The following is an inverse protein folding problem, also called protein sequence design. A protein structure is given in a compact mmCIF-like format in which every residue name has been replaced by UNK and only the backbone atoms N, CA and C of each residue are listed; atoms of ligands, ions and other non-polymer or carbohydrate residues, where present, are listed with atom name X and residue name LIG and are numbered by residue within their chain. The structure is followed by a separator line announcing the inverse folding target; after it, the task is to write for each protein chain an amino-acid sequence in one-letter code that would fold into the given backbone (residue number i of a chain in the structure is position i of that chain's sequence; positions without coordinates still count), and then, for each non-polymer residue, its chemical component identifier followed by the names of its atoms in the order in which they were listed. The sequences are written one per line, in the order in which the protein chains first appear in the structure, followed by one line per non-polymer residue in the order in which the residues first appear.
data_IF_521472884659
#
_entry.id   IF_521472884659
#
_cell.length_a   1.000
_cell.length_b   1.000
_cell.length_c   1.000
_cell.angle_alpha   90.00
_cell.angle_beta   90.00
_cell.angle_gamma   90.00
#
_symmetry.space_group_name_H-M   'P 1'
#
loop_
_entity.id
_entity.type
_entity.pdbx_description
1 polymer ?
#
# COMPACT_ATOMS: atom_id res chain seq x y z
N UNK A 1 -8.25 6.54 -5.06
CA UNK A 1 -8.27 5.03 -3.81
C UNK A 1 -7.15 5.99 -3.28
N UNK A 2 -5.97 6.20 -3.35
CA UNK A 2 -5.34 6.53 -2.03
C UNK A 2 -5.98 7.86 -1.39
N UNK A 3 -6.37 8.70 -1.88
CA UNK A 3 -7.23 10.17 -0.99
C UNK A 3 -8.26 9.41 -0.28
N UNK A 4 -8.91 8.59 -0.16
CA UNK A 4 -9.98 7.91 0.39
C UNK A 4 -9.28 7.78 1.83
N UNK A 5 -8.47 6.11 1.85
CA UNK A 5 -7.31 5.46 2.26
C UNK A 5 -7.18 6.76 3.31
N UNK A 6 -5.97 7.82 2.77
CA UNK A 6 -5.70 8.77 3.60
C UNK A 6 -6.82 9.45 4.24
N UNK A 7 -7.90 10.00 4.22
CA UNK A 7 -8.91 10.46 4.83
C UNK A 7 -9.38 9.98 5.39
N UNK A 8 -9.90 8.37 5.49
CA UNK A 8 -10.16 7.58 6.16
C UNK A 8 -9.64 7.16 7.35
N UNK A 9 -8.21 7.12 7.28
CA UNK A 9 -7.72 7.13 8.62
C UNK A 9 -7.73 7.94 9.08
N UNK A 10 -7.47 9.41 8.45
CA UNK A 10 -7.36 10.56 9.29
C UNK A 10 -8.52 10.80 10.33
N UNK A 11 -9.62 10.54 9.58
CA UNK A 11 -10.83 11.06 10.52
C UNK A 11 -10.89 9.93 11.40
N UNK A 12 -9.98 9.40 11.82
CA UNK A 12 -9.99 8.18 13.15
C UNK A 12 -9.65 9.17 14.28
N UNK A 13 -8.13 9.53 13.84
CA UNK A 13 -7.49 10.61 14.58
C UNK A 13 -5.80 11.60 13.33
N UNK A 14 -5.83 12.35 14.03
CA UNK A 14 -4.53 13.32 13.30
C UNK A 14 -3.15 12.08 13.79
N UNK A 15 -2.60 12.72 12.72
CA UNK A 15 -1.35 11.70 12.20
C UNK A 15 -0.24 12.14 11.72
N UNK A 16 0.78 11.70 12.14
CA UNK A 16 2.26 11.95 11.49
C UNK A 16 2.78 10.97 10.17
N UNK A 17 3.64 12.03 9.37
CA UNK A 17 3.59 11.15 8.02
C UNK A 17 3.90 9.52 7.68
N UNK A 18 4.11 9.14 8.93
CA UNK A 18 5.05 8.03 9.08
C UNK A 18 4.48 6.93 9.46
N UNK A 19 3.64 7.54 10.70
CA UNK A 19 2.32 6.76 11.21
C UNK A 19 1.59 6.68 10.25
N UNK A 20 0.85 7.67 9.59
CA UNK A 20 -0.04 7.52 8.01
C UNK A 20 0.49 6.23 7.52
N UNK A 21 1.45 6.54 7.35
CA UNK A 21 2.03 5.24 5.89
C UNK A 21 1.82 3.92 6.88
N UNK A 22 1.52 3.90 8.07
CA UNK A 22 1.78 2.34 9.18
C UNK A 22 0.45 2.13 8.44
N UNK A 23 -0.48 3.22 9.02
CA UNK A 23 -1.58 2.58 9.04
C UNK A 23 -2.36 2.46 7.90
N UNK A 24 -2.00 3.15 6.96
CA UNK A 24 -2.62 2.57 5.29
C UNK A 24 -2.20 1.60 4.67
N UNK A 25 -0.65 1.03 4.83
CA UNK A 25 -0.68 0.06 5.08
C UNK A 25 -1.22 -1.21 5.59
N UNK A 26 -1.84 -1.21 6.56
CA UNK A 26 -2.75 -2.43 7.45
C UNK A 26 -4.25 -2.15 6.90
N UNK A 27 -4.63 -1.02 6.97
CA UNK A 27 -5.80 -0.50 6.05
C UNK A 27 -6.50 -1.21 4.84
N UNK A 28 -4.93 -0.99 4.22
CA UNK A 28 -4.67 -1.87 2.64
C UNK A 28 -4.39 -2.79 1.79
N UNK A 29 -4.18 -3.35 3.05
CA UNK A 29 -4.02 -5.04 3.41
C UNK A 29 -2.36 -5.46 3.07
N UNK A 30 -2.09 -6.23 2.78
CA UNK A 30 -0.25 -6.46 2.80
C UNK A 30 0.10 -6.29 1.54
N UNK A 31 -0.64 -6.67 0.48
CA UNK A 31 -0.28 -6.41 -1.28
C UNK A 31 -0.53 -4.86 -1.46
N UNK A 32 -0.83 -3.82 -0.69
CA UNK A 32 -0.52 -2.97 -1.18
C UNK A 32 0.75 -2.02 -0.88
N UNK A 33 1.30 -2.01 -2.16
CA UNK A 33 2.65 -1.15 -1.78
C UNK A 33 2.34 0.67 -1.71
N UNK A 34 1.90 1.21 -0.48
CA UNK A 34 1.83 2.32 -0.15
C UNK A 34 3.49 2.99 0.13
N UNK A 35 4.07 3.76 -1.51
CA UNK A 35 5.40 4.21 -0.98
C UNK A 35 4.64 5.78 -0.76
N UNK A 36 6.48 6.26 0.21
CA UNK A 36 6.30 7.38 0.72
C UNK A 36 6.36 8.65 -0.29
N UNK A 37 6.37 7.99 -2.22
CA UNK A 37 6.56 8.59 -3.48
C UNK A 37 5.28 9.29 -3.67
N UNK A 38 4.19 8.15 -3.21
CA UNK A 38 2.99 8.31 -3.43
C UNK A 38 2.13 8.88 -2.10
N UNK A 39 2.78 9.31 -0.93
CA UNK A 39 1.89 9.54 -0.16
C UNK A 39 1.81 11.24 -0.11
N UNK A 40 3.55 11.90 -0.06
CA UNK A 40 3.46 13.05 0.01
C UNK A 40 2.98 13.99 -0.85
N UNK A 41 2.95 13.50 -2.04
CA UNK A 41 2.22 14.45 -2.98
C UNK A 41 0.85 13.82 -3.49
N UNK A 42 0.17 12.71 -2.57
CA UNK A 42 -1.43 12.93 -2.01
C UNK A 42 -1.50 13.86 -1.14
N UNK A 43 -0.94 13.82 0.09
CA UNK A 43 -1.18 14.94 1.17
C UNK A 43 -1.01 16.06 0.68
N UNK A 44 -0.32 16.71 -0.08
CA UNK A 44 0.02 17.91 -0.59
C UNK A 44 -0.90 18.12 -1.45
N UNK A 45 -1.64 17.52 -1.91
CA UNK A 45 -2.90 17.71 -3.15
C UNK A 45 -4.34 17.88 -2.30
N UNK A 46 -4.16 17.22 -1.32
CA UNK A 46 -5.46 17.07 0.10
C UNK A 46 -5.35 18.30 0.18
N UNK A 47 -3.97 18.69 0.89
CA UNK A 47 -4.25 20.26 1.22
C UNK A 47 -4.47 21.59 0.79
N UNK A 48 -3.58 21.46 -0.49
CA UNK A 48 -3.70 22.52 -1.17
C UNK A 48 -5.38 22.55 -2.22
N UNK A 49 -5.81 21.43 -2.04
CA UNK A 49 -7.74 21.27 -2.16
C UNK A 49 -8.61 21.59 -0.14
N UNK A 50 -7.82 22.07 0.63
CA UNK A 50 -8.26 22.26 1.81
C UNK A 50 -9.22 20.92 2.66
N UNK A 51 -8.79 19.80 2.05
CA UNK A 51 -9.05 18.62 2.36
C UNK A 51 -8.14 18.22 3.76
N UNK A 52 -7.36 18.71 4.28
CA UNK A 52 -6.16 18.55 5.40
C UNK A 52 -5.59 19.85 5.88
N UNK A 53 -5.15 19.67 6.89
CA UNK A 53 -4.42 20.86 7.53
C UNK A 53 -3.62 20.24 8.19
N UNK A 54 -1.88 21.08 7.95
CA UNK A 54 -1.18 20.28 9.06
C UNK A 54 -0.22 21.09 10.40
N UNK A 55 -0.84 20.47 10.89
CA UNK A 55 -0.45 21.22 12.76
C UNK A 55 1.19 21.20 12.52
N UNK A 56 2.26 21.87 13.34
CA UNK A 56 3.29 21.69 13.44
C UNK A 56 3.23 21.42 14.94
N UNK A 57 3.37 20.46 15.33
CA UNK A 57 3.29 19.92 17.00
C UNK A 57 3.87 20.68 17.93
N UNK A 58 2.87 21.08 18.73
CA UNK A 58 3.50 22.34 19.29
C UNK A 58 5.24 22.02 20.32
N UNK A 59 5.56 23.13 20.47
CA UNK A 59 7.08 23.05 20.65
C UNK A 59 6.77 23.68 22.24
N UNK A 60 5.49 23.83 22.81
CA UNK A 60 5.50 24.01 24.24
C UNK A 60 5.38 22.50 24.96
N UNK A 61 6.81 21.86 25.40
CA UNK A 61 6.59 20.90 26.16
C UNK A 61 7.96 20.25 26.74
N UNK A 62 8.86 21.18 26.74
CA UNK A 62 10.82 20.28 27.27
C UNK A 62 11.21 21.87 28.04
N UNK A 63 10.92 22.44 28.56
CA UNK A 63 11.45 23.34 29.78
C UNK A 63 11.71 22.55 30.91
N UNK A 64 13.55 22.08 31.20
CA UNK A 64 13.64 21.93 33.06
C UNK A 64 13.38 20.81 33.37
N UNK A 65 14.18 19.94 32.92
CA UNK A 65 15.53 19.56 34.69
C UNK A 65 16.39 18.72 34.02
N UNK A 66 17.67 19.78 33.49
CA UNK A 66 19.23 19.52 33.77
C UNK A 66 19.22 19.43 35.22
N UNK A 67 19.77 17.72 35.98
CA UNK A 67 20.05 17.13 37.12
C UNK A 67 21.51 16.69 36.78
N UNK A 68 22.65 17.25 37.02
CA UNK A 68 23.41 16.05 36.72
C UNK A 68 24.24 15.56 38.40
N UNK A 69 24.74 14.43 38.03
CA UNK A 69 25.74 13.70 38.92
C UNK A 69 25.21 12.94 40.13
N UNK A 70 26.48 11.70 40.42
CA UNK A 70 26.65 10.59 40.13
C UNK A 70 26.55 10.04 41.04
N UNK A 71 26.89 8.09 40.62
CA UNK A 71 27.54 7.25 41.41
C UNK A 71 26.77 6.63 42.35
N UNK A 72 27.25 5.19 42.31
CA UNK A 72 26.08 4.41 43.13
C UNK A 72 26.06 2.85 42.80
N UNK A 73 27.59 2.49 42.87
CA UNK A 73 28.05 0.77 43.26
C UNK A 73 27.49 -0.25 44.41
N UNK A 74 26.34 -0.72 44.07
CA UNK A 74 27.18 -1.50 44.56
C UNK A 74 26.72 -3.41 44.42
N UNK A 75 27.35 -4.79 43.85
CA UNK A 75 27.09 -5.96 44.01
C UNK A 75 25.93 -6.90 44.76
N UNK A 76 25.93 -7.94 44.31
CA UNK A 76 24.83 -8.86 44.75
C UNK A 76 24.93 -10.21 43.72
N UNK A 77 25.91 -11.37 43.79
CA UNK A 77 26.42 -12.32 43.12
C UNK A 77 24.56 -13.14 43.12
N UNK A 78 25.23 -14.70 42.03
CA UNK A 78 24.62 -15.61 41.83
C UNK A 78 22.91 -16.03 41.80
N UNK A 79 22.73 -17.33 40.59
CA UNK A 79 23.53 -18.19 40.25
C UNK A 79 22.93 -18.99 39.02
N UNK A 80 23.55 -20.04 38.33
CA UNK A 80 22.60 -20.98 37.55
C UNK A 80 22.48 -21.15 35.77
N UNK A 81 23.36 -21.76 35.78
CA UNK A 81 22.86 -21.60 34.17
C UNK A 81 22.31 -22.92 33.29
N UNK A 82 21.82 -22.92 32.50
CA UNK A 82 20.93 -23.94 32.03
C UNK A 82 21.64 -23.99 30.69
N UNK A 83 22.39 -24.85 30.04
CA UNK A 83 22.84 -24.65 28.66
C UNK A 83 21.52 -24.63 27.71
N UNK A 84 21.80 -24.23 27.08
CA UNK A 84 20.57 -25.10 25.85
C UNK A 84 21.10 -24.53 24.23
N UNK A 85 21.16 -25.61 23.39
CA UNK A 85 21.05 -25.86 21.99
C UNK A 85 21.95 -24.50 20.84
N UNK A 86 22.60 -24.52 20.52
CA UNK A 86 23.66 -24.10 19.28
C UNK A 86 22.11 -24.32 18.10
N UNK A 87 21.67 -22.76 17.95
CA UNK A 87 20.44 -22.55 16.85
C UNK A 87 21.10 -22.31 15.43
N UNK A 88 20.45 -22.96 14.09
CA UNK A 88 21.27 -22.64 12.87
C UNK A 88 21.38 -21.61 12.82
N UNK A 89 22.11 -21.02 12.02
CA UNK A 89 22.07 -19.46 11.35
C UNK A 89 20.83 -19.32 10.24
N UNK A 90 20.12 -18.22 10.75
CA UNK A 90 18.87 -17.64 10.10
C UNK A 90 19.59 -17.41 8.41
N UNK A 91 18.57 -17.72 7.66
CA UNK A 91 18.92 -17.79 6.22
C UNK A 91 18.07 -16.58 5.91
N UNK A 92 18.67 -15.21 5.45
CA UNK A 92 18.20 -14.54 4.62
C UNK A 92 16.96 -14.57 3.68
N UNK A 93 15.78 -14.04 3.71
CA UNK A 93 14.97 -14.13 3.26
C UNK A 93 14.66 -13.68 1.44
N UNK A 94 15.01 -14.62 0.44
CA UNK A 94 14.78 -14.22 -0.61
C UNK A 94 13.59 -13.76 -1.30
N UNK A 95 14.30 -12.28 -2.41
CA UNK A 95 12.92 -11.74 -2.28
C UNK A 95 11.86 -12.51 -3.28
N UNK A 96 10.58 -12.09 -2.67
CA UNK A 96 9.47 -12.51 -3.44
C UNK A 96 9.39 -11.81 -4.38
N UNK A 97 10.21 -11.31 -5.43
CA UNK A 97 10.08 -10.43 -6.68
C UNK A 97 9.92 -11.29 -7.89
N UNK A 98 8.25 -11.60 -8.18
CA UNK A 98 7.83 -12.63 -9.28
C UNK A 98 6.50 -12.26 -9.62
N UNK A 99 6.03 -11.01 -10.03
CA UNK A 99 4.91 -11.41 -11.19
C UNK A 99 4.58 -11.94 -12.03
N UNK A 100 3.61 -13.17 -11.97
CA UNK A 100 3.67 -13.80 -12.73
C UNK A 100 3.04 -13.81 -13.89
N UNK A 101 2.09 -12.35 -13.76
CA UNK A 101 1.79 -11.49 -15.30
C UNK A 101 2.86 -11.01 -16.31
N UNK A 102 3.99 -10.95 -16.07
CA UNK A 102 5.57 -10.49 -16.46
C UNK A 102 5.86 -11.71 -17.45
N UNK A 103 6.03 -12.61 -17.02
CA UNK A 103 6.87 -14.24 -17.37
C UNK A 103 6.24 -14.43 -18.59
N UNK A 104 4.70 -14.27 -18.68
CA UNK A 104 3.79 -15.17 -20.26
C UNK A 104 4.18 -14.12 -21.29
N UNK A 105 4.58 -12.86 -20.89
CA UNK A 105 4.61 -12.20 -21.78
C UNK A 105 6.43 -11.93 -22.30
N UNK A 106 7.43 -12.48 -21.92
CA UNK A 106 8.27 -12.98 -22.47
C UNK A 106 8.88 -13.88 -22.64
N UNK A 107 8.04 -15.22 -22.43
CA UNK A 107 7.97 -16.85 -23.14
C UNK A 107 7.83 -16.54 -24.34
N UNK A 108 6.41 -16.04 -24.77
CA UNK A 108 5.96 -15.90 -26.19
C UNK A 108 6.97 -15.29 -27.15
N UNK A 109 7.64 -14.28 -26.84
CA UNK A 109 8.80 -13.85 -27.94
C UNK A 109 9.94 -14.65 -28.28
N UNK A 110 9.92 -15.89 -27.94
CA UNK A 110 11.31 -16.50 -28.15
C UNK A 110 10.88 -17.62 -29.13
N UNK A 111 9.77 -18.05 -29.80
CA UNK A 111 10.01 -18.53 -31.03
C UNK A 111 9.53 -17.77 -32.54
N UNK A 112 10.54 -17.25 -33.43
CA UNK A 112 10.24 -16.58 -34.50
C UNK A 112 11.23 -15.95 -35.17
N UNK A 113 12.52 -16.34 -35.08
CA UNK A 113 13.58 -16.06 -36.21
C UNK A 113 13.85 -14.10 -36.62
N UNK A 114 14.77 -14.20 -37.60
CA UNK A 114 16.00 -14.78 -37.63
C UNK A 114 17.27 -13.21 -37.30
N UNK A 115 18.42 -13.45 -37.14
CA UNK A 115 19.49 -12.37 -37.13
C UNK A 115 19.73 -11.72 -38.70
N UNK A 116 19.84 -10.29 -37.85
CA UNK A 116 20.71 -9.56 -39.47
C UNK A 116 21.75 -8.71 -38.70
N UNK A 117 22.72 -8.77 -39.27
CA UNK A 117 23.95 -7.64 -38.90
C UNK A 117 23.90 -6.34 -39.53
N UNK A 118 24.11 -5.61 -38.65
CA UNK A 118 24.75 -4.57 -39.44
C UNK A 118 26.08 -2.79 -39.02
N UNK A 119 27.12 -3.71 -39.35
CA UNK A 119 28.15 -2.54 -38.85
C UNK A 119 28.04 -1.32 -38.75
N UNK A 120 27.96 -0.46 -37.94
CA UNK A 120 28.50 1.05 -38.29
C UNK A 120 29.85 1.83 -37.84
N UNK A 121 30.58 2.35 -38.46
CA UNK A 121 31.95 2.52 -38.61
C UNK A 121 32.71 3.15 -37.35
N UNK A 122 33.87 3.80 -37.09
CA UNK A 122 34.66 4.52 -36.26
C UNK A 122 34.80 5.71 -36.78
N UNK A 123 34.89 6.81 -36.27
CA UNK A 123 36.22 7.77 -36.29
C UNK A 123 36.01 8.71 -34.94
N UNK A 124 37.08 9.63 -34.03
CA UNK A 124 37.74 10.14 -33.97
C UNK A 124 37.65 11.74 -33.25
N UNK A 125 38.06 11.84 -32.40
CA UNK A 125 39.47 12.29 -32.04
C UNK A 125 39.18 13.96 -31.97
N UNK A 126 40.09 14.74 -30.81
CA UNK A 126 40.14 15.89 -30.54
C UNK A 126 39.57 16.39 -29.17
N UNK A 127 40.05 17.00 -28.36
CA UNK A 127 41.38 17.73 -28.07
C UNK A 127 40.54 19.56 -27.83
N UNK A 128 40.99 19.86 -26.09
CA UNK A 128 41.10 21.18 -25.87
C UNK A 128 40.50 21.29 -24.48
N UNK A 129 41.26 21.83 -23.33
CA UNK A 129 41.83 22.69 -23.06
C UNK A 129 41.32 23.81 -22.48
N UNK A 130 41.55 23.72 -20.79
CA UNK A 130 41.34 25.48 -20.22
C UNK A 130 40.88 25.78 -19.01
N UNK A 131 41.09 26.36 -17.76
CA UNK A 131 40.53 27.05 -17.39
C UNK A 131 40.01 26.67 -16.05
N UNK A 132 41.08 26.72 -14.94
CA UNK A 132 41.40 27.24 -13.65
C UNK A 132 40.80 28.19 -12.96
N UNK A 133 40.77 28.67 -11.49
CA UNK A 133 40.15 29.31 -10.38
C UNK A 133 39.02 28.68 -9.68
N UNK A 134 38.53 29.31 -8.96
CA UNK A 134 39.48 29.25 -7.50
C UNK A 134 38.12 29.23 -6.25
N UNK A 135 38.89 28.75 -5.10
CA UNK A 135 38.45 28.80 -3.66
C UNK A 135 36.89 29.22 -3.63
N UNK A 136 36.28 29.01 -2.65
CA UNK A 136 35.38 29.55 -1.56
C UNK A 136 34.94 28.46 -0.51
N UNK A 137 35.73 28.64 0.67
CA UNK A 137 35.13 28.10 1.65
C UNK A 137 33.79 28.84 2.27
N UNK A 138 32.60 28.41 2.54
CA UNK A 138 31.27 28.91 2.99
C UNK A 138 30.82 27.83 3.78
N UNK A 139 31.40 27.58 4.58
CA UNK A 139 30.58 27.14 5.95
C UNK A 139 29.42 27.91 5.95
N UNK A 140 28.48 27.87 6.02
CA UNK A 140 27.09 27.97 6.80
C UNK A 140 26.44 27.82 7.65
N UNK A 141 26.61 27.53 9.23
CA UNK A 141 25.73 26.22 9.84
C UNK A 141 23.80 26.43 9.97
N UNK A 142 23.22 25.44 9.63
CA UNK A 142 21.68 25.88 9.98
C UNK A 142 20.81 25.21 8.83
N UNK A 143 21.33 23.97 8.27
CA UNK A 143 20.13 23.09 7.71
C UNK A 143 19.62 21.94 8.25
N UNK A 144 20.11 21.56 9.86
CA UNK A 144 19.62 20.62 10.83
C UNK A 144 18.44 21.54 11.54
N UNK A 145 17.31 22.44 11.16
CA UNK A 145 16.01 22.63 11.95
C UNK A 145 15.47 20.97 11.29
N UNK A 146 15.51 20.06 12.50
CA UNK A 146 14.49 19.46 11.79
C UNK A 146 13.54 18.92 11.77
N UNK A 147 13.10 19.21 10.15
CA UNK A 147 11.64 19.45 9.92
C UNK A 147 10.91 18.96 10.64
N UNK A 148 10.63 19.80 11.20
CA UNK A 148 9.23 19.56 12.65
C UNK A 148 8.30 18.75 12.04
N UNK A 149 7.97 16.97 12.91
CA UNK A 149 7.28 16.29 11.67
C UNK A 149 5.41 16.84 12.06
N UNK A 150 5.42 17.32 10.59
CA UNK A 150 4.07 17.58 10.50
C UNK A 150 3.07 16.55 10.98
N UNK A 151 1.70 16.86 11.54
CA UNK A 151 0.91 16.10 12.04
C UNK A 151 -0.41 16.45 11.34
N UNK A 152 -1.05 15.99 10.29
CA UNK A 152 -2.39 16.25 9.27
C UNK A 152 -3.45 15.35 9.83
N UNK A 153 -4.31 16.10 10.52
CA UNK A 153 -5.60 16.94 10.19
C UNK A 153 -6.66 16.54 8.97
N UNK A 154 -7.37 15.86 8.90
CA UNK A 154 -8.67 15.93 8.64
C UNK A 154 -9.30 17.26 8.61
N UNK A 155 -10.01 17.82 7.53
CA UNK A 155 -11.10 19.64 7.85
C UNK A 155 -12.54 18.78 7.43
N UNK A 156 -13.02 19.93 7.76
CA UNK A 156 -14.91 19.42 7.42
C UNK A 156 -15.21 19.28 5.60
N UNK A 157 -14.01 20.05 4.98
CA UNK A 157 -14.68 19.97 3.79
C UNK A 157 -13.37 18.28 3.41
N UNK A 158 -12.59 18.08 3.85
CA UNK A 158 -12.16 16.55 3.87
C UNK A 158 -12.83 15.60 4.12
N UNK A 159 -14.22 15.71 5.19
CA UNK A 159 -15.28 14.76 5.62
C UNK A 159 -16.20 15.10 4.67
N UNK A 160 -16.45 16.33 4.02
CA UNK A 160 -17.22 15.84 3.01
C UNK A 160 -16.98 15.60 1.72
N UNK A 161 -15.67 15.46 1.38
CA UNK A 161 -14.58 14.82 0.52
C UNK A 161 -14.63 12.85 0.85
N UNK A 162 -14.60 12.91 1.87
CA UNK A 162 -14.26 11.37 2.16
C UNK A 162 -15.66 10.74 2.01
N UNK A 163 -16.46 11.25 2.43
CA UNK A 163 -18.49 10.60 2.33
C UNK A 163 -18.43 10.24 0.99
N UNK A 164 -18.15 11.25 -0.16
CA UNK A 164 -18.22 11.44 -1.61
C UNK A 164 -17.57 10.07 -1.95
N UNK A 165 -16.22 10.29 -1.46
CA UNK A 165 -15.06 9.02 -2.30
C UNK A 165 -15.67 7.89 -2.02
N UNK A 166 -16.22 7.62 -0.63
CA UNK A 166 -16.69 6.47 0.40
C UNK A 166 -18.14 5.99 -0.81
N UNK A 167 -18.86 6.81 -0.64
CA UNK A 167 -20.59 6.44 -1.41
C UNK A 167 -19.99 6.53 -3.07
N UNK A 168 -18.81 7.22 -3.84
CA UNK A 168 -18.84 6.90 -5.25
C UNK A 168 -18.32 5.49 -5.89
N UNK A 169 -19.05 5.56 -6.79
CA UNK A 169 -19.96 4.17 -7.78
C UNK A 169 -18.74 4.10 -8.99
N UNK A 170 -18.50 2.64 -9.76
CA UNK A 170 -17.62 2.63 -10.72
C UNK A 170 -16.79 1.40 -10.83
N UNK A 171 -16.03 1.23 -11.85
CA UNK A 171 -15.39 -0.10 -12.15
C UNK A 171 -13.99 -0.24 -11.25
N UNK A 172 -13.24 1.14 -10.72
CA UNK A 172 -12.44 1.19 -9.86
C UNK A 172 -12.95 1.12 -8.11
N UNK A 173 -13.92 1.52 -7.60
CA UNK A 173 -14.66 1.53 -6.77
C UNK A 173 -15.30 -0.05 -6.32
N UNK A 174 -15.69 -0.44 -7.43
CA UNK A 174 -15.99 -2.21 -7.48
C UNK A 174 -15.30 -3.40 -7.79
N UNK A 175 -13.81 -3.48 -7.77
CA UNK A 175 -12.76 -3.98 -7.98
C UNK A 175 -12.45 -4.54 -6.43
N UNK A 176 -11.75 -5.78 -6.50
CA UNK A 176 -11.43 -6.49 -5.41
C UNK A 176 -10.55 -5.08 -4.00
N UNK A 177 -9.56 -4.29 -4.92
CA UNK A 177 -9.15 -3.47 -3.80
C UNK A 177 -10.09 -2.08 -3.61
N UNK A 178 -10.90 -1.87 -4.39
CA UNK A 178 -11.76 -0.93 -4.34
C UNK A 178 -12.53 -1.12 -3.34
N UNK A 179 -13.54 -2.59 -3.26
CA UNK A 179 -14.47 -2.74 -2.69
C UNK A 179 -14.15 -3.01 -1.16
N UNK A 180 -12.70 -3.72 -0.95
CA UNK A 180 -12.14 -3.97 0.02
C UNK A 180 -11.57 -2.93 1.15
N UNK A 181 -11.46 -1.26 0.24
CA UNK A 181 -10.99 -0.29 1.02
C UNK A 181 -12.43 0.24 1.83
N UNK A 182 -13.43 -0.16 0.80
CA UNK A 182 -15.01 0.81 1.11
C UNK A 182 -15.32 -0.20 2.34
N UNK A 183 -15.29 -1.58 2.34
CA UNK A 183 -15.85 -1.89 3.28
C UNK A 183 -14.71 -2.28 4.38
N UNK A 184 -13.52 -1.86 4.78
CA UNK A 184 -12.79 -0.91 5.44
C UNK A 184 -13.51 0.01 6.57
N UNK A 185 -13.90 1.14 5.79
CA UNK A 185 -14.38 2.20 6.40
C UNK A 185 -16.40 2.17 5.89
N UNK A 186 -16.71 1.20 6.11
CA UNK A 186 -18.48 0.78 5.69
C UNK A 186 -19.19 1.50 7.06
N UNK A 187 -18.37 1.58 8.24
CA UNK A 187 -19.53 1.96 9.23
C UNK A 187 -19.43 3.30 9.22
N UNK A 188 -18.50 4.00 8.50
CA UNK A 188 -19.26 5.60 8.07
C UNK A 188 -20.49 5.57 6.65
N UNK A 189 -20.65 4.43 6.55
CA UNK A 189 -21.55 4.69 5.28
C UNK A 189 -23.24 4.45 6.30
N UNK A 190 -24.47 5.40 5.70
CA UNK A 190 -25.80 4.71 6.41
C UNK A 190 -25.72 3.29 5.56
N UNK A 191 -26.81 2.44 6.13
CA UNK A 191 -27.30 1.03 5.82
C UNK A 191 -27.60 0.68 4.55
N UNK A 192 -28.06 1.55 4.06
CA UNK A 192 -28.86 1.48 2.69
C UNK A 192 -27.59 1.30 1.79
N UNK A 193 -26.60 2.69 1.83
CA UNK A 193 -25.71 2.09 1.03
C UNK A 193 -24.30 1.26 1.25
N UNK A 194 -24.44 0.65 2.35
CA UNK A 194 -23.65 -0.69 2.74
C UNK A 194 -24.34 -1.83 2.00
N UNK A 195 -25.42 -2.06 2.06
CA UNK A 195 -26.05 -3.10 1.41
C UNK A 195 -26.15 -2.80 0.02
N UNK A 196 -25.72 -1.28 -0.58
CA UNK A 196 -25.66 -1.51 -2.16
C UNK A 196 -24.77 -1.46 -2.30
N UNK A 197 -23.25 -1.34 -1.55
CA UNK A 197 -22.05 -1.82 -1.59
C UNK A 197 -21.61 -3.14 -1.48
N UNK A 198 -22.64 -4.19 -0.92
CA UNK A 198 -22.30 -5.83 -1.36
C UNK A 198 -22.73 -6.37 -1.79
N UNK A 199 -24.09 -5.90 -2.24
CA UNK A 199 -25.29 -6.15 -3.74
C UNK A 199 -23.97 -6.21 -5.20
N UNK A 200 -23.53 -4.91 -5.05
CA UNK A 200 -23.00 -4.55 -6.46
C UNK A 200 -22.04 -5.64 -6.68
N UNK A 201 -21.05 -5.66 -5.47
CA UNK A 201 -19.92 -6.28 -5.40
C UNK A 201 -20.25 -7.68 -5.66
N UNK A 202 -21.51 -8.04 -4.75
CA UNK A 202 -21.74 -10.08 -5.59
C UNK A 202 -22.07 -9.89 -6.61
N UNK A 203 -23.07 -8.65 -7.51
CA UNK A 203 -23.67 -9.38 -8.49
C UNK A 203 -22.53 -9.08 -9.70
N UNK A 204 -21.07 -8.58 -9.78
CA UNK A 204 -19.69 -8.49 -10.39
C UNK A 204 -19.16 -9.85 -10.10
N UNK A 205 -19.24 -10.39 -9.14
CA UNK A 205 -18.63 -11.95 -8.83
C UNK A 205 -19.53 -13.00 -9.31
N UNK A 206 -20.56 -12.63 -9.36
CA UNK A 206 -21.49 -13.59 -9.64
C UNK A 206 -21.36 -14.17 -11.65
N UNK A 207 -21.78 -12.32 -12.48
CA UNK A 207 -20.96 -12.05 -13.62
C UNK A 207 -19.65 -12.68 -13.65
N UNK A 208 -18.69 -12.73 -13.39
CA UNK A 208 -17.43 -12.85 -13.39
C UNK A 208 -17.08 -15.03 -13.37
N UNK A 209 -18.32 -15.24 -12.16
CA UNK A 209 -18.21 -16.78 -11.96
C UNK A 209 -18.81 -17.56 -13.47
N UNK A 210 -20.00 -16.95 -14.15
CA UNK A 210 -20.94 -17.12 -15.18
C UNK A 210 -19.85 -16.94 -16.33
N UNK A 211 -18.57 -15.97 -16.32
CA UNK A 211 -18.06 -15.89 -17.34
C UNK A 211 -16.68 -17.19 -17.65
N UNK A 212 -16.26 -17.24 -16.34
CA UNK A 212 -15.40 -17.89 -16.06
C UNK A 212 -16.07 -19.87 -16.13
N UNK A 213 -17.34 -19.97 -15.63
CA UNK A 213 -17.72 -21.38 -15.92
C UNK A 213 -17.62 -21.95 -17.59
N UNK A 214 -17.90 -20.78 -18.34
CA UNK A 214 -18.32 -20.76 -19.91
C UNK A 214 -17.05 -21.05 -20.27
N UNK A 215 -15.83 -20.04 -20.11
CA UNK A 215 -15.04 -20.32 -21.01
C UNK A 215 -14.21 -21.56 -20.43
N UNK A 216 -14.00 -21.95 -19.16
CA UNK A 216 -13.71 -23.38 -18.33
C UNK A 216 -14.22 -24.38 -20.03
N UNK A 217 -15.62 -24.57 -19.25
CA UNK A 217 -15.81 -25.50 -20.12
C UNK A 217 -15.74 -25.63 -21.49
N UNK A 218 -15.64 -24.27 -22.42
CA UNK A 218 -15.67 -24.48 -23.70
C UNK A 218 -13.69 -24.41 -24.04
N UNK A 219 -12.96 -24.48 -23.38
CA UNK A 219 -11.60 -24.85 -23.17
C UNK A 219 -10.91 -26.40 -23.02
N UNK A 220 -12.27 -26.90 -22.08
CA UNK A 220 -11.61 -27.96 -21.30
C UNK A 220 -10.60 -29.07 -21.72
N UNK A 221 -10.65 -29.19 -23.27
CA UNK A 221 -9.69 -30.18 -23.89
C UNK A 221 -8.90 -29.85 -24.20
N UNK A 222 -8.21 -28.35 -24.36
CA UNK A 222 -7.09 -27.60 -24.80
C UNK A 222 -6.19 -27.42 -23.99
N UNK A 223 -6.90 -27.60 -22.35
CA UNK A 223 -6.16 -27.19 -21.12
C UNK A 223 -5.84 -28.59 -20.62
N UNK A 224 -3.79 -28.36 -20.26
CA UNK A 224 -3.48 -28.98 -19.41
C UNK A 224 -3.83 -29.58 -18.03
N UNK A 225 -3.49 -29.85 -17.58
CA UNK A 225 -4.04 -30.83 -15.77
C UNK A 225 -4.24 -29.31 -14.56
N UNK A 226 -2.58 -28.87 -15.35
CA UNK A 226 -2.38 -27.78 -13.81
C UNK A 226 -3.10 -26.11 -14.22
N UNK A 227 -3.19 -26.18 -15.51
CA UNK A 227 -4.24 -24.39 -16.40
C UNK A 227 -5.64 -24.87 -15.86
N UNK A 228 -5.79 -26.23 -15.89
CA UNK A 228 -7.17 -26.69 -15.55
C UNK A 228 -7.43 -26.81 -13.71
N UNK A 229 -6.56 -27.29 -13.05
CA UNK A 229 -6.95 -26.94 -11.57
C UNK A 229 -6.37 -25.21 -11.00
N UNK A 230 -5.96 -24.46 -11.72
CA UNK A 230 -5.71 -22.98 -11.70
C UNK A 230 -7.16 -22.38 -12.00
N UNK A 231 -7.50 -22.52 -12.80
CA UNK A 231 -9.05 -22.58 -13.31
C UNK A 231 -10.39 -22.77 -11.96
N UNK A 232 -10.16 -23.81 -12.20
CA UNK A 232 -10.71 -24.47 -10.60
C UNK A 232 -11.13 -23.97 -9.19
N UNK A 233 -9.69 -23.62 -9.41
CA UNK A 233 -9.16 -22.82 -7.86
C UNK A 233 -9.73 -21.59 -7.35
N UNK A 234 -9.47 -20.59 -8.98
CA UNK A 234 -10.00 -18.95 -9.01
C UNK A 234 -12.10 -19.52 -8.88
N UNK A 235 -12.30 -20.14 -9.60
CA UNK A 235 -13.73 -20.41 -9.86
C UNK A 235 -14.33 -20.38 -8.02
N UNK A 236 -13.63 -21.44 -7.41
CA UNK A 236 -13.99 -21.50 -6.18
C UNK A 236 -13.84 -20.76 -5.16
N UNK A 237 -12.84 -20.24 -5.51
CA UNK A 237 -12.55 -18.42 -4.73
C UNK A 237 -13.90 -17.74 -4.96
N UNK A 238 -13.77 -17.32 -6.09
CA UNK A 238 -15.11 -17.00 -6.28
C UNK A 238 -16.58 -17.26 -5.71
N UNK A 239 -16.83 -18.12 -5.75
CA UNK A 239 -17.69 -18.91 -4.89
C UNK A 239 -17.75 -18.46 -3.52
N UNK A 240 -16.57 -19.02 -2.86
CA UNK A 240 -16.48 -18.54 -1.45
C UNK A 240 -16.76 -17.39 -0.88
N UNK A 241 -15.88 -16.25 -2.16
CA UNK A 241 -16.18 -15.25 -1.84
C UNK A 241 -17.98 -14.10 -1.80
N UNK A 242 -18.81 -15.12 -2.65
CA UNK A 242 -20.44 -14.73 -3.04
C UNK A 242 -21.06 -15.49 -2.11
N UNK A 243 -20.87 -16.62 -1.43
CA UNK A 243 -20.93 -17.20 -0.15
C UNK A 243 -21.13 -16.07 1.39
N UNK A 244 -19.99 -15.69 1.21
CA UNK A 244 -19.16 -14.54 2.54
C UNK A 244 -19.85 -12.87 2.42
N UNK A 245 -20.58 -12.80 1.15
CA UNK A 245 -21.27 -11.57 0.78
C UNK A 245 -22.89 -11.95 1.19
N UNK A 246 -23.30 -13.11 0.79
CA UNK A 246 -24.51 -13.43 0.96
C UNK A 246 -24.47 -13.48 2.40
N UNK A 247 -23.96 -14.11 3.10
CA UNK A 247 -24.09 -13.98 4.86
C UNK A 247 -24.00 -12.53 5.35
N UNK A 248 -22.93 -11.96 4.75
CA UNK A 248 -22.71 -10.07 5.38
C UNK A 248 -24.31 -9.37 4.96
N UNK A 249 -24.89 -9.54 4.07
CA UNK A 249 -26.22 -9.14 3.16
C UNK A 249 -27.18 -9.08 4.33
N UNK A 250 -27.34 -10.62 4.60
CA UNK A 250 -28.29 -11.49 5.11
C UNK A 250 -28.23 -10.35 6.58
N UNK A 251 -27.10 -10.26 7.54
CA UNK A 251 -27.05 -9.61 8.66
C UNK A 251 -27.19 -8.01 8.89
N UNK A 252 -26.78 -7.30 7.51
CA UNK A 252 -27.03 -6.40 7.44
C UNK A 252 -28.12 -5.94 7.54
N UNK A 253 -28.85 -6.49 6.49
CA UNK A 253 -30.82 -6.67 6.60
C UNK A 253 -31.81 -7.01 7.93
N UNK A 254 -30.90 -7.59 8.55
CA UNK A 254 -31.57 -8.09 9.96
C UNK A 254 -31.15 -6.74 10.96
N UNK A 255 -29.89 -6.16 10.79
CA UNK A 255 -29.82 -5.14 11.90
C UNK A 255 -30.37 -3.97 11.40
N UNK A 256 -30.78 -3.55 10.47
CA UNK A 256 -31.77 -2.79 9.83
C UNK A 256 -33.20 -2.80 10.52
N UNK A 257 -33.51 -4.04 10.26
CA UNK A 257 -35.32 -4.26 10.71
C UNK A 257 -34.98 -3.77 12.14
#
# INVERSE_FOLDING_TARGET
MLELAILGVLKEQPLHGYELKKRLAEALGPLSSVSFGSLYPALKRLQTAGALEAVEPDRSGTGGVNGADPGGEVSGDDETGVDDAVLPREMAPIPMTGSLGGEIAAFRARRGAPARLARHPRQARESQVGGSQARASGSGPGSTARRAKKVYRITERGESLFDELLAARGPSADDERGFGLRLAFARYLPAEARLGLLERRRAHLVERLAKARTSTRAGRERLDGYARSLAEHRTEITERDISWLDQLIAAERESTT
#
